data_IF_365770000343
#
_entry.id   IF_365770000343
#
_cell.length_a   1.000
_cell.length_b   1.000
_cell.length_c   1.000
_cell.angle_alpha   90.00
_cell.angle_beta   90.00
_cell.angle_gamma   90.00
#
_symmetry.space_group_name_H-M   'P 1'
#
loop_
_entity.id
_entity.type
_entity.pdbx_description
1 polymer ?
#
# COMPACT_ATOMS: atom_id res chain seq x y z
N UNK A 1 -9.51 -13.76 -11.17
CA UNK A 1 -8.25 -13.00 -11.26
C UNK A 1 -8.36 -11.43 -11.05
N UNK A 2 -7.84 -11.26 -9.60
CA UNK A 2 -8.09 -10.04 -9.15
C UNK A 2 -7.06 -8.85 -9.65
N UNK A 3 -7.37 -7.69 -10.13
CA UNK A 3 -6.38 -6.80 -10.55
C UNK A 3 -6.16 -6.08 -9.31
N UNK A 4 -4.84 -6.04 -8.90
CA UNK A 4 -4.42 -5.64 -7.69
C UNK A 4 -4.34 -4.37 -7.59
N UNK A 5 -4.91 -3.36 -6.87
CA UNK A 5 -5.20 -2.20 -6.57
C UNK A 5 -3.07 -1.98 -6.69
N UNK A 6 -2.29 -2.20 -7.85
CA UNK A 6 -0.89 -1.95 -8.14
C UNK A 6 -1.46 -0.61 -9.23
N UNK A 7 -1.93 0.18 -8.44
CA UNK A 7 -1.75 1.92 -9.59
C UNK A 7 -0.34 2.02 -9.63
N UNK A 8 0.15 1.25 -10.63
CA UNK A 8 1.54 1.39 -10.95
C UNK A 8 2.03 3.08 -10.77
N UNK A 9 2.69 3.67 -10.25
CA UNK A 9 2.97 5.31 -10.29
C UNK A 9 3.09 6.12 -11.34
N UNK A 10 3.31 6.00 -12.97
CA UNK A 10 3.05 5.53 -14.08
C UNK A 10 1.33 6.03 -14.81
N UNK A 11 0.79 5.38 -13.81
CA UNK A 11 -1.05 5.10 -14.31
C UNK A 11 -1.59 6.48 -13.72
N UNK A 12 -0.88 6.58 -12.26
CA UNK A 12 -1.58 8.22 -11.21
C UNK A 12 -1.10 9.05 -12.17
N UNK A 13 0.65 9.07 -12.65
CA UNK A 13 0.89 10.40 -13.33
C UNK A 13 0.28 10.60 -14.66
N UNK A 14 0.03 9.62 -15.47
CA UNK A 14 -1.04 9.64 -16.68
C UNK A 14 -2.53 10.19 -16.36
N UNK A 15 -3.16 9.86 -15.54
CA UNK A 15 -3.92 9.72 -15.27
C UNK A 15 -4.28 11.74 -14.67
N UNK A 16 -3.52 12.16 -13.94
CA UNK A 16 -3.02 13.58 -13.52
C UNK A 16 -2.77 14.77 -14.24
N UNK A 17 -1.79 14.34 -15.85
CA UNK A 17 -1.32 14.75 -17.17
C UNK A 17 -2.27 14.98 -18.02
N UNK A 18 -3.50 13.80 -17.88
CA UNK A 18 -4.83 14.24 -19.01
C UNK A 18 -5.76 15.00 -18.10
N UNK A 19 -5.35 15.24 -17.01
CA UNK A 19 -6.27 16.38 -16.44
C UNK A 19 -5.88 17.72 -16.58
N UNK A 20 -4.33 17.98 -16.91
CA UNK A 20 -3.72 19.47 -16.77
C UNK A 20 -4.14 19.89 -18.00
N UNK A 21 -4.30 21.40 -17.66
CA UNK A 21 -4.71 22.44 -18.52
C UNK A 21 -3.44 23.36 -18.99
N UNK A 22 -4.02 23.89 -20.41
CA UNK A 22 -3.08 24.34 -20.79
C UNK A 22 -2.11 25.89 -20.11
N UNK A 23 -0.95 25.70 -19.55
CA UNK A 23 -0.35 26.67 -18.92
C UNK A 23 -0.17 25.87 -17.24
N UNK A 24 -0.99 25.36 -16.56
CA UNK A 24 -1.07 24.84 -15.34
C UNK A 24 0.26 23.85 -14.92
N UNK A 25 0.94 23.55 -14.22
CA UNK A 25 2.02 23.15 -13.48
C UNK A 25 1.41 21.58 -12.97
N UNK A 26 2.32 20.85 -12.81
CA UNK A 26 1.86 19.76 -12.17
C UNK A 26 1.00 19.73 -10.86
N UNK A 27 1.81 20.79 -10.06
CA UNK A 27 1.94 21.15 -8.48
C UNK A 27 -0.37 21.89 -8.67
N UNK A 28 -0.29 23.06 -9.46
CA UNK A 28 -1.58 23.50 -9.87
C UNK A 28 -3.04 22.48 -9.95
N UNK A 29 -2.46 21.60 -10.84
CA UNK A 29 -3.31 20.61 -11.24
C UNK A 29 -3.46 19.98 -10.47
N UNK A 30 -3.06 19.65 -9.21
CA UNK A 30 -3.00 18.66 -8.04
C UNK A 30 -3.69 19.02 -7.00
N UNK A 31 -3.57 20.80 -6.55
CA UNK A 31 -4.31 21.41 -5.58
C UNK A 31 -5.74 21.60 -6.59
N UNK A 32 -5.85 22.10 -7.56
CA UNK A 32 -7.37 22.08 -8.13
C UNK A 32 -8.06 20.70 -7.93
N UNK A 33 -7.44 19.57 -8.21
CA UNK A 33 -7.90 18.28 -8.08
C UNK A 33 -8.33 17.73 -6.76
N UNK A 34 -7.86 18.27 -5.78
CA UNK A 34 -8.10 18.11 -4.76
C UNK A 34 -8.47 18.84 -3.58
N UNK A 35 -8.70 20.48 -4.15
CA UNK A 35 -8.82 21.64 -3.63
C UNK A 35 -10.13 21.34 -2.70
N UNK A 36 -10.86 20.83 -3.57
CA UNK A 36 -12.45 21.11 -3.22
C UNK A 36 -13.02 18.93 -2.63
N UNK A 37 -11.63 18.49 -2.38
CA UNK A 37 -11.95 17.17 -2.19
C UNK A 37 -11.82 16.61 -0.78
N UNK A 38 -13.23 17.14 0.08
CA UNK A 38 -13.20 16.74 1.31
C UNK A 38 -13.10 15.28 1.83
N UNK A 39 -13.06 14.79 3.34
CA UNK A 39 -13.27 13.88 3.67
C UNK A 39 -14.38 12.53 3.33
N UNK A 40 -15.33 13.80 3.19
CA UNK A 40 -16.91 13.04 3.03
C UNK A 40 -16.37 12.26 1.57
N UNK A 41 -16.15 13.18 0.61
CA UNK A 41 -15.54 12.83 -0.45
C UNK A 41 -14.92 11.08 -0.61
N UNK A 42 -13.85 11.39 -0.12
CA UNK A 42 -13.04 10.54 0.27
C UNK A 42 -14.57 9.29 0.95
N UNK A 43 -14.96 9.12 1.81
CA UNK A 43 -15.89 8.51 2.23
C UNK A 43 -16.67 8.01 1.43
N UNK A 44 -17.18 8.22 0.59
CA UNK A 44 -18.45 7.96 -0.44
C UNK A 44 -17.39 7.16 -1.63
N UNK A 45 -16.40 7.74 -2.18
CA UNK A 45 -15.61 6.78 -3.11
C UNK A 45 -15.15 5.39 -2.14
N UNK A 46 -14.64 5.33 -1.06
CA UNK A 46 -14.29 4.44 -0.26
C UNK A 46 -15.23 3.32 0.45
N UNK A 47 -16.63 3.88 0.13
CA UNK A 47 -17.43 3.04 0.59
C UNK A 47 -17.98 1.92 -1.16
N UNK A 48 -18.16 2.97 -2.19
CA UNK A 48 -18.05 2.33 -3.16
C UNK A 48 -17.39 1.29 -3.80
N UNK A 49 -15.99 1.43 -3.26
CA UNK A 49 -14.68 0.66 -3.20
C UNK A 49 -15.00 -0.72 -2.30
N UNK A 50 -15.17 -0.25 -0.97
CA UNK A 50 -15.56 -1.55 -0.36
C UNK A 50 -16.28 -2.42 -0.57
N UNK A 51 -17.85 -1.91 -1.26
CA UNK A 51 -18.47 -2.79 -1.53
C UNK A 51 -17.98 -3.74 -2.39
N UNK A 52 -16.92 -3.91 -3.61
CA UNK A 52 -16.84 -4.37 -4.38
C UNK A 52 -15.01 -5.13 -4.09
N UNK A 53 -14.89 -4.68 -3.20
CA UNK A 53 -13.00 -4.78 -3.13
C UNK A 53 -12.78 -4.88 -1.76
N UNK A 54 -13.83 -4.66 -0.05
CA UNK A 54 -13.16 -5.12 1.08
C UNK A 54 -13.57 -6.32 1.38
N UNK A 55 -12.85 -7.46 1.44
CA UNK A 55 -13.18 -8.99 1.95
C UNK A 55 -12.02 -8.60 3.23
N UNK A 56 -12.80 -8.82 4.41
CA UNK A 56 -12.45 -9.16 5.63
C UNK A 56 -11.78 -10.24 6.00
N UNK A 57 -12.48 -11.23 5.59
CA UNK A 57 -12.09 -12.61 5.57
C UNK A 57 -10.76 -12.94 4.92
N UNK A 58 -10.95 -12.67 3.86
CA UNK A 58 -9.70 -13.02 2.72
C UNK A 58 -8.45 -12.06 3.13
N UNK A 59 -8.44 -10.78 3.98
CA UNK A 59 -7.87 -9.62 4.84
C UNK A 59 -7.47 -10.76 5.96
N UNK A 60 -7.88 -11.74 6.83
CA UNK A 60 -7.38 -12.04 8.07
C UNK A 60 -6.33 -13.43 7.75
N UNK A 61 -6.92 -14.05 6.39
CA UNK A 61 -6.57 -15.34 5.80
C UNK A 61 -4.91 -15.09 5.35
N UNK A 62 -4.59 -13.41 4.78
CA UNK A 62 -3.31 -13.12 4.48
C UNK A 62 -2.73 -12.40 5.16
N UNK A 63 -2.83 -12.17 6.57
CA UNK A 63 -2.14 -11.33 7.70
C UNK A 63 -1.80 -12.98 8.06
N UNK A 64 -2.52 -14.12 8.76
CA UNK A 64 -2.64 -15.17 9.61
C UNK A 64 -1.49 -16.11 8.64
N UNK A 65 -1.26 -16.31 7.58
CA UNK A 65 -0.07 -17.09 6.88
C UNK A 65 0.83 -16.07 7.10
N UNK A 66 0.85 -14.47 6.85
CA UNK A 66 2.08 -13.97 6.54
C UNK A 66 2.68 -14.00 7.82
N UNK A 67 2.11 -13.72 9.49
CA UNK A 67 2.65 -14.06 10.06
C UNK A 67 3.10 -15.35 10.72
N UNK A 68 2.20 -16.78 10.02
CA UNK A 68 2.84 -18.09 10.25
C UNK A 68 4.20 -18.08 9.77
N UNK A 69 3.94 -17.70 8.40
CA UNK A 69 5.59 -17.42 7.65
C UNK A 69 7.04 -16.77 8.44
N UNK A 70 6.77 -15.46 8.65
CA UNK A 70 7.41 -14.54 9.65
C UNK A 70 7.83 -15.57 11.25
N UNK A 71 6.79 -16.26 11.61
CA UNK A 71 7.13 -17.04 12.86
C UNK A 71 8.27 -17.82 13.06
N UNK A 72 8.14 -18.23 11.67
CA UNK A 72 9.19 -19.78 11.03
C UNK A 72 10.50 -19.41 10.56
N UNK A 73 10.10 -18.11 10.14
CA UNK A 73 11.60 -17.18 9.48
C UNK A 73 12.26 -16.74 10.84
N UNK A 74 11.79 -16.62 11.75
CA UNK A 74 12.54 -15.98 13.21
C UNK A 74 13.08 -17.32 14.34
N UNK A 75 12.76 -18.46 13.55
CA UNK A 75 13.65 -19.73 13.84
C UNK A 75 14.77 -19.70 13.99
N UNK A 76 15.18 -19.27 12.61
CA UNK A 76 16.54 -19.32 12.20
C UNK A 76 16.62 -18.35 12.74
N UNK A 77 18.37 -18.49 13.19
CA UNK A 77 18.69 -17.44 14.25
C UNK A 77 19.15 -16.09 13.46
N UNK A 78 18.92 -15.03 14.11
CA UNK A 78 19.56 -13.83 13.24
C UNK A 78 21.25 -14.10 13.22
N UNK A 79 21.35 -13.53 11.82
CA UNK A 79 22.84 -13.71 11.76
C UNK A 79 23.80 -13.22 12.65
N UNK A 80 23.30 -11.96 13.39
CA UNK A 80 24.47 -11.43 14.62
C UNK A 80 24.13 -12.08 16.31
N UNK A 81 23.21 -12.79 16.56
CA UNK A 81 23.05 -14.04 17.14
C UNK A 81 23.86 -15.45 17.50
N UNK A 82 24.93 -15.32 16.44
CA UNK A 82 25.71 -16.00 16.34
C UNK A 82 27.02 -15.80 17.87
N UNK A 83 26.65 -16.55 18.77
CA UNK A 83 27.47 -16.39 19.77
C UNK A 83 28.81 -16.23 19.33
N UNK A 84 29.75 -15.29 19.54
CA UNK A 84 31.29 -15.43 19.37
C UNK A 84 31.80 -16.39 20.73
N UNK A 85 32.02 -17.63 20.19
CA UNK A 85 32.45 -18.79 21.05
C UNK A 85 33.88 -18.41 21.61
N UNK A 86 33.54 -17.48 22.71
CA UNK A 86 34.25 -17.23 23.98
C UNK A 86 34.87 -18.69 24.21
N UNK A 87 36.21 -18.99 23.33
CA UNK A 87 37.20 -19.99 24.10
C UNK A 87 37.63 -20.07 24.85
N UNK A 88 37.34 -20.66 25.95
CA UNK A 88 37.52 -20.99 27.44
C UNK A 88 39.11 -20.68 27.51
N UNK A 89 40.03 -20.20 27.98
CA UNK A 89 41.28 -20.06 27.97
C UNK A 89 42.09 -21.52 29.21
#
# INVERSE_FOLDING_TARGET
MRPSIETRPADLYARVESENQPGETLVETLERLVDDYTLLDFADDMADLSEHHWDPEALEDELETADRESRTGLDEPLPWFSTPSFSDS
#
